data_IF_894439875012
#
_entry.id   IF_894439875012
#
_cell.length_a   1.000
_cell.length_b   1.000
_cell.length_c   1.000
_cell.angle_alpha   90.00
_cell.angle_beta   90.00
_cell.angle_gamma   90.00
#
_symmetry.space_group_name_H-M   'P 1'
#
loop_
_entity.id
_entity.type
_entity.pdbx_description
1 polymer ?
#
# COMPACT_ATOMS: atom_id res chain seq x y z
N UNK A 1 -3.71 -12.24 -30.28
CA UNK A 1 -3.21 -10.59 -30.32
C UNK A 1 -4.34 -10.51 -28.55
N UNK A 2 -3.79 -10.33 -27.46
CA UNK A 2 -4.70 -10.47 -25.90
C UNK A 2 -5.04 -8.91 -26.42
N UNK A 3 -6.11 -9.03 -26.38
CA UNK A 3 -6.76 -7.10 -25.55
C UNK A 3 -6.70 -6.85 -24.53
N UNK A 4 -5.36 -6.50 -24.27
CA UNK A 4 -5.53 -5.39 -22.92
C UNK A 4 -7.13 -4.97 -22.40
N UNK A 5 -7.36 -4.88 -21.37
CA UNK A 5 -8.52 -4.66 -21.24
C UNK A 5 -8.69 -3.95 -20.16
N UNK A 6 -7.74 -2.93 -19.87
CA UNK A 6 -7.10 -1.74 -18.58
C UNK A 6 -5.87 -1.35 -19.50
N UNK A 7 -5.82 -0.04 -19.57
CA UNK A 7 -4.68 0.89 -20.31
C UNK A 7 -4.21 1.12 -18.52
N UNK A 8 -2.98 1.40 -18.72
CA UNK A 8 -2.37 1.66 -17.31
C UNK A 8 -2.49 2.99 -17.08
N UNK A 9 -2.14 3.26 -15.50
CA UNK A 9 -3.37 4.80 -15.56
C UNK A 9 -1.28 5.87 -14.91
N UNK A 10 -0.58 5.25 -15.24
CA UNK A 10 0.78 5.37 -14.78
C UNK A 10 1.65 5.21 -13.71
N UNK A 11 2.90 6.08 -13.26
CA UNK A 11 3.57 5.86 -12.14
C UNK A 11 3.27 6.23 -11.43
N UNK A 12 3.32 5.46 -10.33
CA UNK A 12 2.12 5.48 -9.30
C UNK A 12 3.30 7.19 -8.09
N UNK A 13 2.29 8.20 -7.90
CA UNK A 13 3.38 9.13 -6.94
C UNK A 13 2.89 9.67 -6.01
N UNK A 14 1.36 9.03 -5.50
CA UNK A 14 0.30 9.23 -4.34
C UNK A 14 -0.61 8.55 -3.93
N UNK A 15 -0.82 8.54 -2.44
CA UNK A 15 -1.78 7.55 -1.99
C UNK A 15 -2.25 8.03 -0.67
N UNK A 16 -3.61 8.15 -0.89
CA UNK A 16 -4.44 8.87 0.40
C UNK A 16 -5.59 7.95 0.85
N UNK A 17 -5.83 7.98 1.83
CA UNK A 17 -7.27 7.17 2.28
C UNK A 17 -8.37 8.30 1.77
N UNK A 18 -9.27 7.40 1.34
CA UNK A 18 -10.02 7.90 0.46
C UNK A 18 -11.70 7.78 0.75
N UNK A 19 -11.93 6.08 1.31
CA UNK A 19 -13.40 5.84 2.13
C UNK A 19 -13.22 4.59 3.35
N UNK A 20 -13.32 5.02 4.35
CA UNK A 20 -13.87 4.03 5.44
C UNK A 20 -15.21 3.24 5.47
N UNK A 21 -15.10 1.88 4.88
CA UNK A 21 -16.42 1.47 5.18
C UNK A 21 -17.08 0.96 6.85
N UNK A 22 -16.08 0.03 7.46
CA UNK A 22 -16.39 -0.67 8.77
C UNK A 22 -15.28 -0.88 9.82
N UNK A 23 -15.45 -1.34 10.98
CA UNK A 23 -14.18 -2.34 11.22
C UNK A 23 -14.91 -3.28 11.50
N UNK A 24 -14.06 -4.48 11.26
CA UNK A 24 -14.25 -6.15 10.88
C UNK A 24 -13.84 -6.54 12.52
N UNK A 25 -14.82 -7.39 12.96
CA UNK A 25 -14.63 -8.27 14.31
C UNK A 25 -13.31 -9.24 13.87
N UNK A 26 -12.26 -9.18 12.94
CA UNK A 26 -11.10 -9.85 12.52
C UNK A 26 -10.17 -8.63 12.15
N UNK A 27 -8.67 -8.66 13.23
CA UNK A 27 -7.68 -7.84 13.31
C UNK A 27 -7.22 -7.98 11.43
N UNK A 28 -6.78 -8.97 11.10
CA UNK A 28 -6.47 -9.18 9.83
C UNK A 28 -7.37 -9.99 8.66
N UNK A 29 -7.20 -9.53 7.46
CA UNK A 29 -7.99 -10.14 6.58
C UNK A 29 -7.64 -9.85 5.26
N UNK A 30 -8.55 -10.38 3.64
CA UNK A 30 -8.80 -9.24 2.84
C UNK A 30 -9.54 -9.17 2.22
N UNK A 31 -10.22 -8.36 1.38
CA UNK A 31 -11.59 -7.97 0.47
C UNK A 31 -10.64 -7.49 -0.63
N UNK A 32 -11.87 -7.70 -1.61
CA UNK A 32 -11.56 -7.15 -3.26
C UNK A 32 -12.78 -7.00 -4.21
N UNK A 33 -12.18 -6.63 -5.70
CA UNK A 33 -13.43 -6.68 -6.18
C UNK A 33 -12.91 -7.53 -7.44
N UNK A 34 -13.97 -8.68 -8.41
CA UNK A 34 -13.38 -9.08 -9.13
C UNK A 34 -13.33 -7.71 -10.34
N UNK A 35 -11.86 -7.36 -10.72
CA UNK A 35 -12.08 -6.20 -11.91
C UNK A 35 -12.34 -7.13 -13.07
N UNK A 36 -12.65 -7.89 -13.66
CA UNK A 36 -13.02 -8.46 -15.25
C UNK A 36 -14.52 -7.96 -14.75
N UNK A 37 -15.02 -8.56 -14.12
CA UNK A 37 -16.51 -8.55 -13.80
C UNK A 37 -17.19 -7.12 -13.37
N UNK A 38 -18.18 -6.67 -14.56
CA UNK A 38 -18.64 -5.11 -14.38
C UNK A 38 -19.97 -5.17 -13.23
N UNK A 39 -19.20 -5.82 -11.85
CA UNK A 39 -20.20 -6.13 -11.39
C UNK A 39 -19.68 -5.31 -9.63
N UNK A 40 -20.82 -4.61 -8.96
CA UNK A 40 -20.38 -4.06 -7.69
C UNK A 40 -20.56 -4.99 -6.01
N UNK A 41 -19.79 -6.56 -6.78
CA UNK A 41 -19.79 -7.93 -5.94
C UNK A 41 -18.35 -7.39 -5.31
N UNK A 42 -18.73 -7.25 -4.04
CA UNK A 42 -17.20 -7.39 -3.07
C UNK A 42 -17.31 -8.79 -2.36
N UNK A 43 -16.05 -9.44 -2.52
CA UNK A 43 -15.77 -10.58 -1.77
C UNK A 43 -14.85 -10.42 -0.61
N UNK A 44 -14.78 -11.11 0.36
CA UNK A 44 -14.50 -11.00 1.80
C UNK A 44 -13.71 -12.07 2.34
N UNK A 45 -13.09 -12.26 3.23
CA UNK A 45 -11.94 -13.67 3.43
C UNK A 45 -11.24 -13.04 5.00
N UNK A 46 -12.06 -13.01 5.97
CA UNK A 46 -11.32 -12.48 7.32
C UNK A 46 -10.51 -14.14 7.65
N UNK A 47 -8.93 -13.13 7.70
CA UNK A 47 -8.25 -14.26 8.18
C UNK A 47 -8.24 -14.96 10.21
N UNK A 48 -8.44 -16.16 10.17
CA UNK A 48 -8.67 -16.90 11.33
C UNK A 48 -7.58 -17.93 11.21
N UNK A 49 -6.53 -18.20 11.92
CA UNK A 49 -5.25 -19.20 12.18
C UNK A 49 -6.08 -20.25 12.24
N UNK A 50 -5.06 -20.91 11.06
CA UNK A 50 -5.66 -22.44 10.91
C UNK A 50 -7.47 -22.73 10.57
N UNK A 51 -8.05 -21.73 10.30
CA UNK A 51 -9.07 -21.78 10.33
C UNK A 51 -9.99 -21.16 9.15
N UNK A 52 -9.25 -20.30 8.29
CA UNK A 52 -9.97 -19.85 6.80
C UNK A 52 -10.07 -20.73 5.97
N UNK A 53 -11.40 -20.80 5.67
CA UNK A 53 -12.07 -21.46 4.73
C UNK A 53 -13.34 -21.46 3.93
N UNK A 54 -13.43 -20.46 3.53
CA UNK A 54 -14.80 -19.42 3.36
C UNK A 54 -14.41 -18.22 2.96
N UNK A 55 -15.19 -17.79 1.65
CA UNK A 55 -15.18 -16.59 1.15
C UNK A 55 -16.63 -16.12 0.82
N UNK A 56 -16.94 -14.97 1.77
CA UNK A 56 -17.96 -14.26 1.69
C UNK A 56 -18.20 -13.25 0.49
N UNK A 57 -19.23 -13.05 0.04
CA UNK A 57 -19.56 -12.37 -1.57
C UNK A 57 -20.86 -11.91 -0.79
N UNK A 58 -20.68 -10.50 -1.10
CA UNK A 58 -21.92 -9.16 -1.15
C UNK A 58 -22.11 -9.06 -2.00
N UNK A 59 -23.55 -8.43 -2.48
CA UNK A 59 -24.12 -7.43 -3.85
C UNK A 59 -23.90 -6.17 -3.96
N UNK A 60 -23.46 -5.30 -2.85
CA UNK A 60 -23.46 -3.54 -3.29
C UNK A 60 -22.38 -3.91 -2.07
N UNK A 61 -22.23 -2.38 -2.09
CA UNK A 61 -20.88 -1.65 -1.14
C UNK A 61 -22.47 -1.82 0.46
N UNK A 62 -23.27 -1.15 0.41
CA UNK A 62 -24.33 -1.10 1.50
C UNK A 62 -24.88 -2.21 1.88
N UNK A 63 -24.71 -3.30 1.06
CA UNK A 63 -24.98 -5.02 1.71
C UNK A 63 -23.42 -5.22 2.67
N UNK A 64 -22.70 -4.34 1.90
CA UNK A 64 -20.77 -5.20 2.71
C UNK A 64 -21.10 -4.39 3.88
N UNK A 65 -21.40 -2.83 4.24
CA UNK A 65 -21.26 -2.42 5.20
C UNK A 65 -22.20 -2.61 6.91
N UNK A 66 -23.24 -3.35 5.95
CA UNK A 66 -24.32 -3.44 6.77
C UNK A 66 -24.25 -5.18 7.02
N UNK A 67 -23.58 -5.67 7.12
CA UNK A 67 -23.57 -7.42 7.50
C UNK A 67 -23.85 -8.46 6.54
N UNK A 68 -24.72 -7.88 5.50
CA UNK A 68 -25.89 -8.64 4.72
C UNK A 68 -25.43 -9.51 3.49
N UNK A 69 -24.84 -10.64 3.70
CA UNK A 69 -23.78 -11.71 2.88
C UNK A 69 -25.46 -12.19 1.70
N UNK A 70 -24.78 -12.38 -0.13
CA UNK A 70 -25.60 -12.75 -0.84
C UNK A 70 -25.38 -14.05 -0.97
N UNK A 71 -24.12 -14.68 -0.43
CA UNK A 71 -23.89 -16.30 -0.01
C UNK A 71 -22.25 -16.36 0.21
N UNK A 72 -21.83 -17.35 0.65
CA UNK A 72 -20.88 -18.25 1.13
C UNK A 72 -20.66 -19.03 0.55
N UNK A 73 -19.21 -19.37 0.37
CA UNK A 73 -18.42 -20.61 -0.38
C UNK A 73 -17.93 -20.83 0.51
N UNK A 74 -17.90 -22.47 0.96
CA UNK A 74 -17.56 -23.11 1.43
C UNK A 74 -16.38 -23.70 0.58
N UNK A 75 -14.77 -23.38 1.02
CA UNK A 75 -13.58 -23.78 0.47
C UNK A 75 -13.02 -25.22 0.21
N UNK A 76 -12.51 -25.90 -1.00
CA UNK A 76 -11.93 -27.24 -0.75
C UNK A 76 -11.14 -27.46 0.19
N UNK A 77 -10.42 -26.43 0.54
CA UNK A 77 -9.43 -26.23 1.54
C UNK A 77 -8.97 -24.95 2.38
N UNK A 78 -8.09 -25.40 3.07
CA UNK A 78 -8.05 -24.14 3.86
C UNK A 78 -6.80 -22.71 3.27
N UNK A 79 -7.15 -21.66 3.91
CA UNK A 79 -6.11 -21.09 3.13
C UNK A 79 -4.93 -20.27 3.92
N UNK A 80 -4.21 -20.31 3.18
CA UNK A 80 -2.51 -19.41 4.46
C UNK A 80 -2.49 -18.42 4.28
N UNK A 81 -2.71 -17.28 5.18
CA UNK A 81 -2.24 -15.60 4.46
C UNK A 81 -3.60 -15.09 3.71
N UNK A 82 -3.47 -14.19 3.58
CA UNK A 82 -4.39 -12.69 3.24
C UNK A 82 -4.15 -12.43 1.62
N UNK A 83 -3.26 -13.21 0.76
CA UNK A 83 -3.18 -12.99 -0.24
C UNK A 83 -4.09 -13.70 -1.46
N UNK A 84 -5.19 -13.40 -1.30
CA UNK A 84 -6.58 -13.87 -1.96
C UNK A 84 -6.72 -12.57 -3.19
N UNK A 85 -7.35 -13.13 -4.40
CA UNK A 85 -8.01 -12.74 -5.54
C UNK A 85 -9.05 -13.29 -6.16
N UNK A 86 -10.06 -12.81 -6.96
CA UNK A 86 -10.88 -12.65 -7.30
C UNK A 86 -10.85 -12.41 -9.26
N UNK A 87 -10.45 -13.46 -10.06
CA UNK A 87 -10.25 -12.93 -11.58
C UNK A 87 -11.56 -13.60 -12.31
N UNK A 88 -11.72 -13.28 -12.99
CA UNK A 88 -12.92 -13.82 -14.25
C UNK A 88 -13.74 -14.94 -13.53
N UNK A 89 -14.35 -14.58 -12.27
CA UNK A 89 -15.50 -15.48 -11.20
C UNK A 89 -14.63 -16.48 -10.78
N UNK A 90 -12.99 -16.49 -10.67
CA UNK A 90 -12.62 -18.19 -10.08
C UNK A 90 -11.85 -17.15 -8.86
N UNK A 91 -11.90 -17.59 -7.77
CA UNK A 91 -11.12 -17.40 -6.67
C UNK A 91 -9.88 -17.91 -7.29
N UNK A 92 -8.50 -17.14 -7.09
CA UNK A 92 -7.31 -17.59 -6.57
C UNK A 92 -6.44 -17.71 -5.18
N UNK A 93 -6.08 -18.66 -4.37
CA UNK A 93 -5.93 -18.19 -2.88
C UNK A 93 -4.90 -19.47 -2.57
N UNK A 94 -3.84 -19.11 -1.67
CA UNK A 94 -2.77 -20.12 -1.24
C UNK A 94 -3.02 -21.00 -0.40
N UNK A 95 -2.97 -22.20 -0.61
CA UNK A 95 -3.61 -23.19 0.27
C UNK A 95 -2.31 -23.75 1.20
N UNK A 96 -3.11 -23.91 2.58
CA UNK A 96 -2.71 -23.65 3.56
C UNK A 96 -1.30 -25.04 3.52
N UNK A 97 -0.14 -24.84 4.06
CA UNK A 97 0.36 -25.63 4.27
C UNK A 97 0.95 -26.07 2.45
N UNK A 98 1.08 -25.23 1.70
CA UNK A 98 1.14 -25.23 0.53
C UNK A 98 2.08 -24.22 -0.12
N UNK A 99 3.08 -24.44 -0.76
CA UNK A 99 3.18 -23.43 -2.12
C UNK A 99 2.70 -23.87 -3.27
N UNK A 100 1.43 -23.94 -3.31
CA UNK A 100 0.45 -23.79 -4.21
C UNK A 100 -0.73 -22.90 -4.07
N UNK A 101 -1.07 -22.42 -5.55
CA UNK A 101 -2.37 -21.49 -5.86
C UNK A 101 -3.72 -22.63 -6.29
N UNK A 102 -4.54 -22.25 -5.77
CA UNK A 102 -5.87 -23.05 -6.40
C UNK A 102 -6.92 -22.22 -6.99
N UNK A 103 -7.46 -22.78 -8.11
CA UNK A 103 -8.54 -21.94 -8.91
C UNK A 103 -10.07 -22.58 -8.17
N UNK A 104 -10.70 -21.64 -7.94
CA UNK A 104 -11.39 -22.41 -7.53
C UNK A 104 -13.11 -21.04 -8.39
N UNK A 105 -13.59 -22.17 -9.45
CA UNK A 105 -14.86 -21.46 -10.24
C UNK A 105 -16.14 -21.08 -9.47
N UNK A 106 -16.62 -20.10 -8.88
CA UNK A 106 -17.50 -19.40 -7.84
C UNK A 106 -18.62 -19.74 -8.43
N UNK A 107 -18.98 -19.45 -9.51
CA UNK A 107 -20.20 -19.83 -10.39
C UNK A 107 -20.74 -21.71 -9.92
N UNK A 108 -19.72 -22.38 -10.06
CA UNK A 108 -20.03 -23.44 -10.28
C UNK A 108 -19.73 -24.19 -9.11
N UNK A 109 -19.07 -23.67 -8.25
CA UNK A 109 -18.59 -23.83 -6.71
C UNK A 109 -17.64 -25.47 -6.55
N UNK A 110 -16.59 -25.10 -8.06
CA UNK A 110 -15.49 -26.50 -7.95
C UNK A 110 -14.08 -25.50 -8.14
N UNK A 111 -13.33 -26.32 -7.40
CA UNK A 111 -12.16 -26.66 -8.35
C UNK A 111 -11.66 -26.76 -9.38
N UNK A 112 -10.91 -25.54 -10.23
CA UNK A 112 -11.15 -26.02 -11.36
C UNK A 112 -9.09 -25.84 -11.97
N UNK A 113 -8.57 -25.69 -11.19
CA UNK A 113 -6.95 -26.29 -11.35
C UNK A 113 -6.42 -26.03 -9.82
N UNK A 114 -4.98 -26.36 -9.84
CA UNK A 114 -4.11 -26.00 -8.53
C UNK A 114 -2.49 -25.93 -9.44
N UNK A 115 -1.55 -25.20 -9.49
CA UNK A 115 -0.38 -24.84 -9.90
C UNK A 115 0.42 -24.65 -8.45
N UNK A 116 2.07 -25.25 -8.86
CA UNK A 116 2.87 -25.47 -7.86
C UNK A 116 4.08 -24.17 -8.24
N UNK A 117 4.01 -23.00 -7.09
CA UNK A 117 4.63 -22.23 -7.92
C UNK A 117 5.88 -22.80 -7.21
N UNK A 118 7.42 -22.55 -8.40
CA UNK A 118 8.45 -23.32 -8.29
C UNK A 118 9.17 -22.57 -6.93
N UNK A 119 9.86 -23.39 -6.20
CA UNK A 119 10.98 -22.97 -5.15
C UNK A 119 10.35 -21.85 -4.10
N UNK A 120 8.86 -21.18 -4.23
CA UNK A 120 8.56 -20.90 -3.35
C UNK A 120 8.56 -21.43 -1.64
N UNK A 121 8.66 -20.27 -0.96
CA UNK A 121 8.71 -20.22 0.85
C UNK A 121 7.05 -20.10 0.86
N UNK A 122 6.65 -20.52 2.05
CA UNK A 122 5.37 -20.70 2.65
C UNK A 122 5.32 -21.19 4.06
N UNK A 123 4.14 -20.72 4.59
CA UNK A 123 3.58 -21.47 5.82
C UNK A 123 4.76 -20.46 7.07
N UNK A 124 4.69 -19.11 6.67
CA UNK A 124 5.54 -18.20 7.71
C UNK A 124 7.42 -18.56 8.03
N UNK A 125 7.76 -19.05 6.55
CA UNK A 125 9.01 -19.38 6.09
C UNK A 125 9.49 -18.04 5.05
N UNK A 126 8.34 -17.05 4.69
CA UNK A 126 9.10 -16.04 3.83
C UNK A 126 7.70 -14.92 4.24
N UNK A 127 6.59 -14.73 5.43
CA UNK A 127 5.75 -14.22 5.39
C UNK A 127 6.29 -12.52 5.02
N UNK A 128 5.05 -11.49 5.44
CA UNK A 128 5.40 -10.20 5.41
C UNK A 128 5.46 -10.05 6.76
N UNK A 129 5.69 -8.80 7.37
CA UNK A 129 6.39 -8.31 8.68
C UNK A 129 5.11 -8.69 9.73
N UNK A 130 4.05 -8.84 9.52
CA UNK A 130 3.39 -9.47 10.87
C UNK A 130 3.00 -10.95 11.02
N UNK A 131 3.36 -11.55 9.30
CA UNK A 131 3.22 -12.69 9.39
C UNK A 131 2.07 -13.24 9.36
N UNK A 132 1.21 -14.12 9.85
CA UNK A 132 0.06 -14.69 9.38
C UNK A 132 0.24 -15.71 8.21
N UNK A 133 0.53 -16.52 7.70
CA UNK A 133 1.05 -17.48 7.30
C UNK A 133 1.10 -16.31 4.76
N UNK A 134 1.14 -15.50 5.41
CA UNK A 134 1.36 -14.35 4.64
C UNK A 134 2.17 -14.43 3.46
N UNK A 135 2.88 -15.36 3.22
CA UNK A 135 4.30 -15.64 2.90
C UNK A 135 3.96 -15.86 0.87
N UNK A 136 2.68 -16.11 0.12
CA UNK A 136 2.30 -16.21 -1.09
C UNK A 136 1.41 -15.29 -1.40
N UNK A 137 1.41 -14.20 -1.91
CA UNK A 137 0.54 -13.17 -2.14
C UNK A 137 0.25 -12.90 -3.56
N UNK A 138 -1.17 -12.76 -3.90
CA UNK A 138 -1.68 -13.00 -5.54
C UNK A 138 -2.26 -11.39 -5.58
N UNK A 139 -2.05 -10.96 -7.16
CA UNK A 139 -2.29 -9.55 -7.36
C UNK A 139 -2.81 -9.62 -8.72
N UNK A 140 -3.64 -8.42 -8.68
CA UNK A 140 -4.13 -8.82 -10.09
C UNK A 140 -3.88 -6.89 -11.20
N UNK A 141 -3.40 -6.84 -11.96
CA UNK A 141 -3.10 -5.69 -12.67
C UNK A 141 -3.52 -5.41 -13.97
N UNK A 142 -2.68 -4.42 -15.22
CA UNK A 142 -3.34 -4.17 -16.31
C UNK A 142 -2.71 -5.10 -17.28
N UNK A 143 -1.44 -5.59 -16.68
CA UNK A 143 -0.86 -7.46 -17.33
C UNK A 143 -1.49 -8.48 -17.12
N UNK A 144 -2.47 -8.62 -15.94
CA UNK A 144 -2.89 -9.38 -15.90
C UNK A 144 -2.84 -10.30 -14.27
N UNK A 145 -2.23 -11.97 -14.01
CA UNK A 145 -2.46 -12.05 -13.05
C UNK A 145 -0.65 -12.54 -12.13
N UNK A 146 -0.24 -11.97 -11.11
CA UNK A 146 1.02 -12.48 -10.59
C UNK A 146 0.43 -13.13 -9.15
N UNK A 147 2.02 -13.44 -9.00
CA UNK A 147 2.00 -14.22 -7.68
C UNK A 147 3.63 -13.42 -7.02
N UNK A 148 3.24 -12.68 -5.57
CA UNK A 148 4.57 -12.35 -5.25
C UNK A 148 5.07 -12.93 -4.00
N UNK A 149 6.05 -13.40 -3.78
CA UNK A 149 6.50 -14.63 -3.14
C UNK A 149 8.19 -14.46 -2.81
N UNK A 150 8.30 -15.55 -1.97
CA UNK A 150 10.22 -15.45 -1.60
C UNK A 150 10.71 -16.58 -1.99
N UNK A 151 12.14 -16.70 -2.35
CA UNK A 151 12.21 -18.21 -2.22
C UNK A 151 13.90 -18.33 -1.21
N UNK A 152 14.66 -19.73 -1.04
CA UNK A 152 15.39 -19.14 -0.05
C UNK A 152 17.01 -19.34 -1.18
N UNK A 153 16.65 -19.49 -2.77
CA UNK A 153 17.73 -19.25 -4.00
C UNK A 153 17.40 -17.43 -4.01
N UNK A 154 16.64 -16.45 -3.57
CA UNK A 154 16.74 -15.37 -3.74
C UNK A 154 17.23 -14.68 -1.87
N UNK A 155 17.61 -15.70 -1.48
CA UNK A 155 17.63 -15.29 -0.22
C UNK A 155 16.52 -14.54 0.57
N UNK A 156 15.42 -15.18 0.80
CA UNK A 156 14.18 -14.58 1.11
C UNK A 156 13.36 -12.66 0.55
N UNK A 157 14.20 -12.39 -0.24
CA UNK A 157 14.12 -11.50 -0.73
C UNK A 157 12.64 -11.92 -1.99
N UNK A 158 11.58 -10.84 -2.68
CA UNK A 158 11.01 -11.24 -2.78
C UNK A 158 11.18 -11.34 -4.68
N UNK A 159 10.14 -12.53 -4.87
CA UNK A 159 9.88 -12.90 -6.26
C UNK A 159 8.58 -12.58 -6.83
N UNK A 160 8.71 -12.18 -7.99
CA UNK A 160 7.34 -12.02 -8.31
C UNK A 160 7.73 -12.83 -9.52
N UNK A 161 6.47 -13.29 -10.10
CA UNK A 161 5.74 -14.58 -11.01
C UNK A 161 4.44 -14.07 -11.90
N UNK A 162 4.59 -14.41 -13.29
CA UNK A 162 3.35 -13.71 -14.01
C UNK A 162 2.51 -14.97 -14.25
N UNK A 163 1.17 -15.55 -13.79
CA UNK A 163 0.51 -16.66 -13.43
C UNK A 163 -0.54 -16.33 -14.53
N UNK A 164 -0.28 -17.04 -16.00
CA UNK A 164 -1.78 -17.33 -16.47
C UNK A 164 -2.93 -17.95 -16.25
N UNK A 165 -4.21 -16.91 -15.97
CA UNK A 165 -5.35 -17.36 -14.60
C UNK A 165 -6.23 -18.66 -15.67
N UNK A 166 -5.87 -18.88 -16.56
CA UNK A 166 -6.53 -19.95 -17.48
C UNK A 166 -5.99 -21.29 -17.50
N UNK A 167 -4.54 -21.46 -17.69
CA UNK A 167 -3.61 -22.77 -17.68
C UNK A 167 -2.99 -22.98 -16.30
N UNK A 168 -2.84 -21.69 -15.77
CA UNK A 168 -1.89 -21.80 -14.15
C UNK A 168 -0.53 -22.29 -14.69
N UNK A 169 0.02 -21.57 -15.49
CA UNK A 169 1.56 -21.72 -16.06
C UNK A 169 1.89 -20.42 -15.55
N UNK A 170 3.31 -20.54 -14.84
CA UNK A 170 3.94 -19.15 -15.03
C UNK A 170 4.58 -18.57 -16.40
N UNK A 171 4.30 -17.74 -16.68
CA UNK A 171 4.55 -17.09 -18.08
C UNK A 171 6.08 -16.31 -17.87
N UNK A 172 6.52 -15.85 -16.95
CA UNK A 172 7.56 -15.14 -16.70
C UNK A 172 7.90 -15.04 -14.91
N UNK A 173 9.40 -14.70 -14.53
CA UNK A 173 9.79 -14.79 -13.37
C UNK A 173 10.57 -14.13 -12.99
N UNK A 174 11.00 -13.33 -12.18
CA UNK A 174 11.49 -12.07 -11.83
C UNK A 174 12.43 -11.94 -10.22
N UNK A 175 13.54 -11.66 -10.16
CA UNK A 175 14.21 -11.97 -8.90
C UNK A 175 14.07 -10.16 -8.62
N UNK A 176 13.88 -9.65 -6.91
CA UNK A 176 14.12 -8.94 -6.68
C UNK A 176 15.10 -8.43 -5.57
N UNK A 177 15.34 -7.25 -5.11
CA UNK A 177 16.34 -6.75 -4.38
C UNK A 177 15.93 -6.77 -2.82
N UNK A 178 14.66 -6.85 -2.76
CA UNK A 178 14.32 -6.20 -1.65
C UNK A 178 13.55 -7.49 -0.32
N UNK A 179 13.90 -7.60 0.87
CA UNK A 179 13.43 -8.59 1.60
C UNK A 179 11.84 -8.54 2.07
N UNK A 180 11.28 -9.80 2.13
CA UNK A 180 9.87 -10.06 1.53
C UNK A 180 9.68 -10.12 3.75
N UNK A 181 10.01 -10.26 4.63
CA UNK A 181 10.26 -10.21 5.43
C UNK A 181 10.30 -8.80 6.31
N UNK A 182 10.78 -7.91 5.77
CA UNK A 182 11.12 -6.09 5.82
C UNK A 182 10.02 -5.68 5.41
N UNK A 183 9.22 -6.11 3.82
CA UNK A 183 8.33 -5.87 3.25
C UNK A 183 6.74 -5.61 3.99
N UNK A 184 5.80 -4.68 4.75
CA UNK A 184 4.49 -5.34 4.93
C UNK A 184 3.32 -5.30 4.33
N UNK A 185 3.17 -4.96 3.17
CA UNK A 185 2.56 -5.79 1.80
C UNK A 185 3.18 -5.24 0.65
N UNK A 186 2.71 -5.90 -0.32
CA UNK A 186 3.19 -5.24 -1.61
C UNK A 186 2.30 -5.47 -2.95
N UNK A 187 1.63 -4.55 -4.18
CA UNK A 187 1.32 -5.12 -5.16
C UNK A 187 1.60 -4.63 -6.49
N UNK A 188 0.80 -4.57 -7.92
CA UNK A 188 1.29 -4.90 -8.88
C UNK A 188 0.42 -3.44 -9.59
N UNK A 189 1.12 -2.59 -10.51
CA UNK A 189 0.60 -1.59 -11.02
C UNK A 189 1.32 -1.59 -12.52
N UNK A 190 1.16 -2.58 -13.35
CA UNK A 190 1.44 -2.32 -15.01
C UNK A 190 2.29 -3.32 -14.95
N UNK A 191 2.74 -4.36 -14.34
CA UNK A 191 4.29 -4.63 -14.69
C UNK A 191 4.68 -4.35 -13.32
N UNK A 192 4.55 -3.28 -12.72
CA UNK A 192 5.89 -2.18 -11.56
C UNK A 192 5.69 -3.16 -10.32
N UNK A 193 5.84 -3.79 -9.56
CA UNK A 193 6.07 -4.08 -7.95
C UNK A 193 6.40 -2.85 -7.23
N UNK A 194 5.13 -2.02 -6.17
CA UNK A 194 5.45 -1.60 -5.80
C UNK A 194 5.01 -1.99 -3.91
N UNK A 195 6.27 -2.19 -3.20
CA UNK A 195 6.35 -2.48 -2.01
C UNK A 195 6.05 -1.43 -0.57
N UNK A 196 5.55 -2.24 0.26
CA UNK A 196 4.85 -1.16 1.25
C UNK A 196 5.40 -1.53 2.35
N UNK A 197 6.15 -0.18 3.18
CA UNK A 197 7.11 -0.31 4.39
C UNK A 197 6.12 0.75 5.35
N UNK A 198 5.90 -0.08 6.76
CA UNK A 198 5.06 0.64 8.08
C UNK A 198 5.12 0.43 8.58
N UNK A 199 5.09 1.01 10.03
CA UNK A 199 5.20 0.74 11.45
C UNK A 199 4.14 0.03 12.14
N UNK A 200 4.37 -0.77 12.99
CA UNK A 200 3.29 -1.79 13.71
C UNK A 200 3.61 -1.60 14.54
N UNK A 201 2.24 -1.96 15.31
CA UNK A 201 1.74 -1.22 16.31
C UNK A 201 2.86 -2.08 18.33
N UNK A 202 3.68 -2.77 18.12
CA UNK A 202 5.04 -3.33 18.57
C UNK A 202 6.49 -2.91 18.36
N UNK A 203 5.93 -2.27 17.01
CA UNK A 203 7.72 -1.08 16.66
C UNK A 203 7.99 0.03 17.51
N UNK A 204 9.05 -0.48 18.80
CA UNK A 204 10.03 0.40 19.36
C UNK A 204 10.19 1.87 18.66
N UNK A 205 10.37 1.62 17.61
CA UNK A 205 10.82 2.77 16.40
C UNK A 205 10.39 3.07 15.13
N UNK A 206 9.76 4.40 15.06
CA UNK A 206 8.84 4.66 13.81
C UNK A 206 9.75 4.98 13.17
N UNK A 207 10.98 5.28 13.29
CA UNK A 207 11.90 5.51 11.89
C UNK A 207 12.20 4.71 10.64
N UNK A 208 11.20 3.41 11.05
CA UNK A 208 11.18 2.70 9.54
C UNK A 208 10.17 4.02 8.63
N UNK A 209 9.00 4.63 9.11
CA UNK A 209 8.49 5.03 8.67
C UNK A 209 6.96 4.60 7.47
N UNK A 210 6.58 5.02 7.08
CA UNK A 210 5.01 4.31 6.46
C UNK A 210 5.00 5.03 5.26
N UNK A 211 5.40 4.33 4.39
CA UNK A 211 5.70 4.91 2.79
C UNK A 211 6.25 3.43 1.61
N UNK A 212 5.95 3.85 0.51
CA UNK A 212 6.42 2.92 -0.58
C UNK A 212 7.65 2.91 -0.47
N UNK A 213 8.67 2.32 -0.22
CA UNK A 213 10.17 2.58 -0.19
C UNK A 213 11.19 1.72 -1.62
N UNK A 214 10.34 0.70 -1.97
CA UNK A 214 11.36 0.18 -3.32
C UNK A 214 9.64 0.10 -4.42
N UNK A 215 9.99 -0.04 -5.48
CA UNK A 215 9.48 -0.25 -6.87
C UNK A 215 10.11 -1.68 -7.59
N UNK A 216 9.87 -2.19 -8.06
CA UNK A 216 10.39 -3.27 -9.53
C UNK A 216 9.63 -3.29 -10.62
N UNK A 217 10.17 -2.78 -11.99
CA UNK A 217 8.95 -2.91 -13.20
C UNK A 217 10.26 -4.14 -14.19
N UNK A 218 8.84 -4.78 -14.51
CA UNK A 218 9.16 -6.22 -14.94
C UNK A 218 9.86 -5.76 -16.44
N UNK A 219 8.86 -5.16 -16.91
CA UNK A 219 9.18 -4.93 -18.55
C UNK A 219 10.79 -4.76 -19.05
N UNK A 220 11.31 -3.62 -17.97
CA UNK A 220 13.09 -3.55 -18.02
C UNK A 220 13.61 -4.23 -17.02
N UNK A 221 13.08 -5.29 -16.27
CA UNK A 221 13.85 -5.78 -15.32
C UNK A 221 14.84 -5.01 -14.46
N UNK A 222 14.24 -3.57 -13.68
CA UNK A 222 14.83 -2.42 -13.34
C UNK A 222 14.04 -2.26 -12.08
N UNK A 223 14.78 -1.98 -10.85
CA UNK A 223 14.44 -1.53 -9.36
C UNK A 223 15.02 -0.35 -9.33
N UNK A 224 14.13 0.49 -8.62
CA UNK A 224 14.52 2.04 -7.76
C UNK A 224 13.46 1.99 -6.99
N UNK A 225 14.13 2.84 -5.91
CA UNK A 225 14.38 2.87 -4.60
C UNK A 225 13.34 4.15 -4.63
N UNK A 226 12.50 4.90 -3.85
CA UNK A 226 11.11 5.50 -3.76
C UNK A 226 10.61 6.14 -2.65
N UNK A 227 10.21 7.31 -2.31
CA UNK A 227 9.73 7.44 -1.18
C UNK A 227 8.09 8.17 -1.29
N UNK A 228 6.84 6.90 -1.34
CA UNK A 228 5.70 7.84 -1.73
C UNK A 228 4.85 7.14 -0.58
N UNK A 229 4.64 8.37 0.46
CA UNK A 229 3.90 8.19 1.41
C UNK A 229 2.68 7.57 1.44
N UNK A 230 2.65 6.41 2.24
CA UNK A 230 1.51 5.46 2.48
C UNK A 230 0.75 5.36 3.98
N UNK A 231 -0.62 5.93 3.71
CA UNK A 231 -1.54 6.17 4.94
C UNK A 231 -1.43 4.35 6.06
N UNK A 232 -1.21 4.98 6.94
CA UNK A 232 -0.54 3.57 7.57
C UNK A 232 -1.80 3.95 9.68
N UNK A 233 -2.82 4.74 8.94
CA UNK A 233 -4.01 5.34 10.30
C UNK A 233 -3.55 4.13 11.57
N UNK A 234 -3.99 3.02 11.65
CA UNK A 234 -4.03 2.05 12.43
C UNK A 234 -2.79 0.88 12.73
N UNK A 235 -1.56 1.44 12.39
CA UNK A 235 -0.77 0.43 12.52
C UNK A 235 -0.34 -0.98 12.63
N UNK A 236 -1.42 -1.96 11.48
CA UNK A 236 -1.33 -3.01 11.38
C UNK A 236 -1.93 -3.65 9.72
N UNK A 237 -1.19 -3.25 8.98
CA UNK A 237 -1.69 -3.58 7.53
C UNK A 237 -1.38 -5.22 7.24
N UNK A 238 -2.74 -5.74 6.95
CA UNK A 238 -2.46 -7.17 6.98
C UNK A 238 -3.03 -7.24 5.06
N UNK A 239 -3.46 -6.40 4.61
CA UNK A 239 -3.81 -6.55 3.15
C UNK A 239 -3.50 -5.58 2.42
N UNK A 240 -3.02 -5.14 1.07
CA UNK A 240 -3.25 -4.07 0.01
C UNK A 240 -3.50 -4.26 -1.77
N UNK A 241 -4.97 -4.90 -1.62
CA UNK A 241 -4.84 -5.34 -3.21
C UNK A 241 -5.31 -4.03 -4.11
N UNK A 242 -4.55 -4.35 -5.33
CA UNK A 242 -5.04 -2.92 -6.60
C UNK A 242 -6.07 -3.67 -7.48
N UNK A 243 -6.92 -2.59 -7.47
CA UNK A 243 -7.74 -3.24 -8.55
C UNK A 243 -7.69 -2.68 -10.13
N UNK A 244 -7.20 -2.68 -11.17
CA UNK A 244 -6.80 -1.99 -12.62
C UNK A 244 -7.96 -1.03 -12.75
N UNK A 245 -9.75 -1.58 -12.75
CA UNK A 245 -10.80 -1.24 -13.14
C UNK A 245 -11.35 0.20 -12.06
N UNK A 246 -10.86 0.29 -10.84
CA UNK A 246 -11.43 1.80 -10.53
C UNK A 246 -9.92 2.48 -9.99
N UNK A 247 -8.53 2.22 -10.30
CA UNK A 247 -7.52 2.46 -10.00
C UNK A 247 -7.61 2.64 -8.40
N UNK A 248 -8.07 1.78 -7.81
CA UNK A 248 -7.96 2.07 -5.67
C UNK A 248 -7.06 0.60 -5.48
N UNK A 249 -7.25 1.04 -4.19
CA UNK A 249 -6.43 0.07 -3.42
C UNK A 249 -7.64 -0.56 -2.32
N UNK A 250 -7.38 -1.67 -2.53
CA UNK A 250 -8.54 -2.19 -1.22
C UNK A 250 -7.77 -2.87 0.11
N UNK A 251 -7.66 -2.43 1.24
CA UNK A 251 -7.04 -2.39 2.02
C UNK A 251 -7.56 -2.63 3.72
N UNK A 252 -6.84 -3.84 4.03
CA UNK A 252 -7.21 -3.99 5.17
C UNK A 252 -6.17 -3.87 6.39
N UNK A 253 -6.68 -2.72 7.27
CA UNK A 253 -5.46 -2.30 8.50
C UNK A 253 -5.72 -2.47 9.78
N UNK A 254 -5.57 -3.16 10.61
CA UNK A 254 -6.09 -3.51 12.12
C UNK A 254 -7.65 -3.27 12.25
N UNK A 255 -8.26 -4.70 11.60
CA UNK A 255 -9.86 -4.92 11.70
C UNK A 255 -10.40 -3.06 10.71
N UNK A 256 -10.14 -2.45 10.24
CA UNK A 256 -10.27 -1.33 9.76
C UNK A 256 -10.55 -1.67 8.11
N UNK A 257 -11.65 -1.96 7.45
CA UNK A 257 -11.85 -2.42 6.01
C UNK A 257 -11.89 -1.11 4.91
N UNK A 258 -11.07 -0.52 4.56
CA UNK A 258 -10.30 1.14 4.18
C UNK A 258 -10.55 0.95 2.79
N UNK A 259 -10.65 1.68 1.65
CA UNK A 259 -10.10 2.05 0.43
C UNK A 259 -9.14 3.25 0.30
N UNK A 260 -8.10 3.49 -0.69
CA UNK A 260 -6.94 4.12 -0.70
C UNK A 260 -7.21 4.21 -2.30
N UNK A 261 -7.35 5.71 -2.41
CA UNK A 261 -6.78 6.54 -3.81
C UNK A 261 -5.65 6.83 -4.19
N UNK A 262 -5.37 6.77 -5.69
CA UNK A 262 -4.37 7.04 -5.98
C UNK A 262 -3.90 8.11 -6.88
N UNK A 263 -3.11 8.67 -6.85
CA UNK A 263 -2.71 9.49 -7.96
C UNK A 263 -1.15 9.04 -9.13
N UNK A 264 -1.24 9.55 -10.13
CA UNK A 264 -0.34 8.85 -11.05
C UNK A 264 0.43 9.64 -11.79
N UNK A 265 1.58 9.68 -12.10
CA UNK A 265 2.07 10.34 -13.41
C UNK A 265 2.92 9.57 -14.52
N UNK A 266 3.22 10.33 -15.50
CA UNK A 266 3.49 9.87 -16.73
C UNK A 266 4.50 8.36 -16.53
N UNK A 267 4.36 7.68 -17.11
CA UNK A 267 5.58 6.32 -17.21
C UNK A 267 7.02 6.85 -17.66
N UNK A 268 7.87 6.86 -17.35
CA UNK A 268 8.98 6.95 -17.94
C UNK A 268 9.64 6.51 -19.18
N UNK A 269 9.50 6.43 -19.93
CA UNK A 269 9.63 5.66 -20.87
C UNK A 269 11.22 6.49 -22.21
N UNK A 270 11.49 6.81 -20.87
CA UNK A 270 12.72 7.56 -21.89
C UNK A 270 14.12 7.42 -20.74
N UNK A 271 14.70 6.30 -20.44
CA UNK A 271 15.97 6.04 -19.96
C UNK A 271 16.73 5.15 -20.98
N UNK A 272 16.59 5.64 -22.27
CA UNK A 272 17.11 5.13 -23.49
C UNK A 272 17.75 5.73 -24.22
N UNK A 273 17.68 7.01 -24.43
CA UNK A 273 18.53 8.05 -25.17
C UNK A 273 19.49 8.94 -24.16
N UNK A 274 20.88 9.06 -24.48
CA UNK A 274 21.60 10.37 -23.86
C UNK A 274 21.75 11.54 -24.62
N UNK A 275 20.57 12.70 -24.95
CA UNK A 275 20.45 12.83 -25.43
C UNK A 275 21.40 14.25 -24.61
N UNK A 276 23.05 14.40 -25.74
CA UNK A 276 23.66 15.79 -25.65
C UNK A 276 23.13 16.60 -25.58
N UNK A 277 23.00 17.14 -24.81
CA UNK A 277 22.42 19.03 -25.08
C UNK A 277 22.99 19.57 -25.86
N UNK A 278 22.38 19.88 -27.32
CA UNK A 278 22.69 20.52 -28.29
C UNK A 278 22.78 22.12 -27.92
N UNK A 279 22.98 22.85 -26.97
CA UNK A 279 23.25 24.06 -26.75
C UNK A 279 23.32 25.12 -27.85
N UNK A 280 22.13 25.14 -28.54
CA UNK A 280 21.98 26.17 -30.22
C UNK A 280 22.70 27.45 -30.12
N UNK A 281 24.29 28.07 -29.84
CA UNK A 281 24.33 29.40 -29.79
C UNK A 281 24.26 29.64 -31.62
N UNK A 282 24.10 31.15 -31.91
CA UNK A 282 24.15 31.26 -32.95
C UNK A 282 25.51 32.20 -32.84
N UNK A 283 26.04 32.04 -33.62
CA UNK A 283 27.58 32.87 -33.67
C UNK A 283 27.34 34.18 -34.76
N UNK A 284 27.78 35.28 -34.67
CA UNK A 284 28.09 36.78 -35.32
C UNK A 284 29.64 36.48 -35.88
N UNK A 285 30.00 37.32 -37.33
CA UNK A 285 30.89 36.81 -37.77
C UNK A 285 31.97 37.60 -38.02
N UNK A 286 33.03 37.24 -37.89
CA UNK A 286 34.79 37.65 -38.24
C UNK A 286 35.62 38.43 -37.44
N UNK A 287 36.35 38.71 -37.19
CA UNK A 287 37.96 39.19 -37.58
C UNK A 287 39.35 38.16 -37.58
N UNK A 288 39.92 38.82 -38.36
CA UNK A 288 41.48 37.82 -38.62
C UNK A 288 42.40 38.10 -37.47
N UNK A 289 43.36 37.54 -36.83
CA UNK A 289 44.76 37.14 -37.83
C UNK A 289 46.01 35.90 -37.35
N UNK A 290 46.89 35.90 -38.06
CA UNK A 290 47.71 35.04 -38.02
C UNK A 290 48.21 33.37 -36.86
N UNK A 291 48.80 32.63 -37.82
CA UNK A 291 50.13 32.11 -38.09
C UNK A 291 51.23 32.12 -36.14
N UNK A 292 51.27 30.63 -36.24
CA UNK A 292 52.64 29.94 -36.78
C UNK A 292 52.50 28.46 -36.22
N UNK A 293 53.47 27.59 -37.50
CA UNK A 293 54.48 26.57 -36.73
C UNK A 293 53.95 25.44 -35.68
N UNK A 294 53.92 24.10 -36.51
CA UNK A 294 54.32 22.98 -36.27
C UNK A 294 55.74 22.45 -35.05
N UNK A 295 56.84 21.45 -34.74
CA UNK A 295 55.56 20.35 -34.92
C UNK A 295 56.17 19.36 -33.86
N UNK A 296 56.35 17.99 -33.36
CA UNK A 296 56.55 17.33 -32.60
C UNK A 296 57.40 16.18 -32.04
N UNK A 297 57.87 15.75 -30.99
CA UNK A 297 59.01 14.13 -30.47
C UNK A 297 58.62 13.36 -29.52
N UNK A 298 58.29 11.96 -29.96
CA UNK A 298 58.77 10.43 -29.22
C UNK A 298 58.88 10.96 -27.64
N UNK A 299 58.00 9.80 -27.01
CA UNK A 299 58.46 8.53 -27.15
C UNK A 299 59.97 8.77 -25.64
N UNK A 300 59.41 7.42 -24.21
CA UNK A 300 60.35 6.51 -23.91
C UNK A 300 59.64 5.40 -22.74
N UNK A 301 59.91 4.12 -23.22
CA UNK A 301 59.84 3.36 -22.43
C UNK A 301 60.70 2.99 -21.60
N UNK A 302 60.51 2.37 -20.17
CA UNK A 302 61.32 1.47 -20.11
C UNK A 302 61.54 0.92 -18.54
N UNK A 303 61.13 -0.51 -19.22
CA UNK A 303 61.34 -1.63 -17.97
C UNK A 303 60.67 -1.84 -16.62
N UNK A 304 60.13 -2.59 -16.06
CA UNK A 304 60.45 -4.25 -15.91
C UNK A 304 60.95 -5.02 -14.57
N UNK A 305 61.06 -5.93 -14.59
CA UNK A 305 59.55 -7.04 -14.22
C UNK A 305 59.71 -7.91 -13.04
N UNK A 306 58.71 -8.51 -12.82
CA UNK A 306 58.39 -9.90 -12.28
C UNK A 306 59.26 -9.92 -10.57
N UNK A 307 58.34 -10.79 -9.63
CA UNK A 307 58.07 -11.08 -8.73
C UNK A 307 56.88 -12.06 -8.20
N UNK A 308 57.13 -13.60 -8.23
CA UNK A 308 56.13 -14.20 -7.32
C UNK A 308 55.74 -14.40 -6.04
N UNK A 309 54.94 -14.94 -5.50
CA UNK A 309 54.48 -14.99 -3.74
C UNK A 309 53.06 -15.69 -3.76
N UNK A 310 53.38 -16.15 -2.42
CA UNK A 310 51.92 -16.86 -2.55
C UNK A 310 51.87 -17.17 -0.87
N UNK A 311 50.74 -17.66 -0.39
CA UNK A 311 50.00 -17.75 0.85
C UNK A 311 50.07 -17.45 1.58
N UNK A 312 49.02 -17.01 2.95
CA UNK A 312 48.33 -17.48 3.97
C UNK A 312 47.27 -16.94 4.59
N UNK A 313 46.17 -17.98 4.62
CA UNK A 313 44.80 -17.85 5.80
C UNK A 313 45.58 -17.52 7.05
N UNK A 314 44.60 -17.07 7.53
CA UNK A 314 44.17 -16.95 9.12
C UNK A 314 42.68 -16.99 9.61
N UNK A 315 42.23 -17.30 10.49
CA UNK A 315 41.06 -17.72 11.42
C UNK A 315 41.12 -17.09 12.54
N UNK A 316 40.15 -17.05 12.93
CA UNK A 316 39.36 -16.43 14.21
C UNK A 316 37.87 -16.92 14.30
N UNK A 317 37.82 -18.03 14.91
CA UNK A 317 36.60 -18.12 15.59
C UNK A 317 36.08 -17.77 16.87
N UNK A 318 35.49 -17.24 17.60
CA UNK A 318 34.40 -16.76 18.79
C UNK A 318 33.77 -17.54 19.25
N UNK A 319 33.79 -18.58 19.83
CA UNK A 319 32.91 -19.10 20.74
C UNK A 319 32.17 -18.59 21.59
N UNK A 320 30.98 -18.82 22.07
CA UNK A 320 29.90 -18.27 23.57
C UNK A 320 29.14 -19.50 24.21
N UNK A 321 29.86 -19.98 24.72
CA UNK A 321 29.42 -21.28 25.51
C UNK A 321 27.74 -20.16 26.51
N UNK A 322 26.62 -21.44 25.98
CA UNK A 322 25.71 -21.63 27.33
C UNK A 322 25.33 -22.44 27.73
N UNK A 323 25.53 -22.49 29.39
CA UNK A 323 25.68 -23.61 29.73
C UNK A 323 23.79 -24.17 30.22
N UNK A 324 23.42 -25.51 30.16
CA UNK A 324 22.65 -26.38 30.88
C UNK A 324 22.21 -26.16 32.17
N UNK A 325 21.49 -26.20 32.73
CA UNK A 325 20.29 -26.33 33.83
C UNK A 325 18.86 -27.08 34.30
N UNK A 326 18.88 -28.07 34.77
CA UNK A 326 17.63 -28.79 34.72
C UNK A 326 16.82 -28.67 36.08
N UNK A 327 15.55 -29.22 36.03
CA UNK A 327 15.09 -30.05 36.97
C UNK A 327 14.58 -28.97 38.47
N UNK A 328 13.50 -29.50 38.81
CA UNK A 328 12.74 -30.33 39.65
C UNK A 328 11.24 -30.09 39.96
N UNK A 329 10.41 -30.50 39.40
CA UNK A 329 8.91 -30.68 39.95
C UNK A 329 8.90 -31.58 41.51
N UNK A 330 7.95 -31.42 41.94
CA UNK A 330 6.54 -31.48 42.03
C UNK A 330 5.13 -30.75 43.58
N UNK A 331 4.17 -31.01 42.70
CA UNK A 331 3.16 -31.51 43.68
C UNK A 331 2.13 -30.31 44.74
N UNK A 332 0.87 -30.39 44.07
CA UNK A 332 -0.35 -30.90 44.88
C UNK A 332 -0.71 -30.04 46.27
N UNK A 333 -2.67 -29.77 46.38
CA UNK A 333 -3.52 -29.58 47.42
C UNK A 333 -3.80 -28.15 48.07
N UNK A 334 -4.76 -28.30 48.33
CA UNK A 334 -5.84 -27.42 49.46
C UNK A 334 -6.58 -26.00 48.74
N UNK A 335 -7.82 -26.22 48.49
CA UNK A 335 -9.41 -26.56 49.23
C UNK A 335 -9.87 -25.58 50.38
N UNK A 336 -10.47 -24.53 50.12
CA UNK A 336 -11.86 -24.28 50.58
C UNK A 336 -12.00 -23.69 51.75
N UNK A 337 -12.41 -21.94 52.08
CA UNK A 337 -13.70 -21.40 52.77
C UNK A 337 -13.53 -19.79 52.70
N UNK A 338 -14.59 -19.34 52.36
CA UNK A 338 -16.08 -18.60 52.89
C UNK A 338 -15.68 -18.34 54.63
N UNK A 339 -16.00 -18.01 54.89
CA UNK A 339 -17.58 -16.79 54.41
C UNK A 339 -17.53 -14.88 55.17
N UNK A 340 -18.16 -13.88 54.43
CA UNK A 340 -19.19 -13.20 55.67
C UNK A 340 -18.01 -11.85 56.56
N UNK A 341 -18.50 -10.96 56.94
CA UNK A 341 -19.64 -10.39 56.94
C UNK A 341 -19.51 -8.83 56.69
N UNK A 342 -20.80 -8.31 55.99
CA UNK A 342 -21.45 -7.09 56.09
C UNK A 342 -21.96 -6.39 57.57
N UNK A 343 -22.97 -4.96 57.55
CA UNK A 343 -22.26 -3.67 57.23
C UNK A 343 -22.66 -2.53 58.22
N UNK A 344 -22.39 -1.24 57.94
CA UNK A 344 -23.21 -0.49 58.35
C UNK A 344 -23.15 0.45 59.65
N UNK A 345 -23.53 1.75 59.85
CA UNK A 345 -23.25 3.21 59.11
C UNK A 345 -23.23 4.19 60.24
N UNK A 346 -22.62 5.52 59.43
CA UNK A 346 -23.62 6.40 59.33
C UNK A 346 -22.99 8.11 60.25
N UNK A 347 -23.31 9.26 59.18
CA UNK A 347 -23.06 10.34 60.05
C UNK A 347 -22.30 11.43 59.56
N UNK A 348 -22.48 12.71 58.63
CA UNK A 348 -21.24 14.24 58.55
C UNK A 348 -20.71 14.69 59.88
N UNK A 349 -20.78 15.81 59.26
CA UNK A 349 -20.43 17.02 58.65
C UNK A 349 -18.51 17.93 58.32
N UNK A 350 -18.94 19.19 57.74
CA UNK A 350 -18.09 20.19 57.77
C UNK A 350 -16.65 20.22 58.69
N UNK A 351 -15.60 21.00 58.62
CA UNK A 351 -15.50 21.96 58.26
C UNK A 351 -14.05 22.41 57.39
N UNK A 352 -13.76 23.57 56.89
CA UNK A 352 -12.60 23.87 55.88
C UNK A 352 -11.31 24.15 56.00
N UNK A 353 -10.01 24.37 55.38
CA UNK A 353 -8.88 25.13 55.49
C UNK A 353 -7.78 24.42 54.84
N UNK A 354 -7.37 25.86 54.19
CA UNK A 354 -6.31 25.49 53.07
C UNK A 354 -5.19 25.62 53.22
N UNK A 355 -4.64 24.27 52.40
CA UNK A 355 -2.87 25.19 51.83
C UNK A 355 -2.24 24.39 51.30
N UNK A 356 -2.31 24.60 50.13
CA UNK A 356 -1.46 23.81 49.08
C UNK A 356 0.05 24.66 48.96
N UNK A 357 1.57 23.99 48.65
CA UNK A 357 2.14 24.72 48.31
C UNK A 357 3.05 23.52 47.66
N UNK A 358 4.27 23.28 47.11
CA UNK A 358 4.05 23.34 45.36
C UNK A 358 5.02 21.96 45.19
N UNK A 359 4.60 22.00 43.10
CA UNK A 359 5.02 21.07 42.77
C UNK A 359 6.11 21.82 41.55
N UNK A 360 7.35 21.70 41.35
CA UNK A 360 8.14 22.42 40.71
C UNK A 360 8.44 21.30 39.48
N UNK A 361 8.48 21.91 38.46
CA UNK A 361 9.08 21.97 37.48
C UNK A 361 8.62 22.61 36.17
N UNK A 362 8.91 23.70 35.49
CA UNK A 362 8.10 24.25 34.61
C UNK A 362 8.67 23.43 33.23
N UNK A 363 7.40 23.30 32.67
CA UNK A 363 7.31 22.98 30.74
C UNK A 363 6.57 23.81 30.33
N UNK A 364 6.66 24.32 29.21
CA UNK A 364 6.03 25.50 28.69
C UNK A 364 4.84 24.45 27.81
N UNK A 365 3.56 25.28 27.85
CA UNK A 365 2.90 24.64 27.03
C UNK A 365 3.07 25.20 25.46
N UNK A 366 3.13 23.67 25.33
CA UNK A 366 3.35 24.22 23.70
C UNK A 366 2.18 24.64 22.64
N UNK A 367 2.57 25.55 22.66
CA UNK A 367 1.70 26.69 21.41
C UNK A 367 1.47 25.70 20.16
N UNK A 368 -0.07 25.75 20.14
CA UNK A 368 -0.47 24.59 18.61
C UNK A 368 -0.20 25.24 17.23
N UNK A 369 1.35 24.64 16.91
CA UNK A 369 1.95 25.26 15.57
C UNK A 369 1.01 24.76 14.50
N UNK A 370 0.05 24.36 14.75
CA UNK A 370 -1.46 23.88 13.13
C UNK A 370 -2.60 24.30 13.93
N UNK A 371 -3.29 24.51 12.67
CA UNK A 371 -4.67 24.48 12.34
C UNK A 371 -5.13 23.43 12.73
N UNK A 372 -6.11 23.38 13.88
CA UNK A 372 -7.14 22.16 14.21
C UNK A 372 -7.72 21.31 13.19
N UNK A 373 -8.36 20.41 12.98
CA UNK A 373 -9.40 19.82 12.42
C UNK A 373 -10.81 20.66 12.08
N UNK A 374 -10.91 21.52 10.62
CA UNK A 374 -12.25 21.52 10.73
C UNK A 374 -12.51 21.10 9.61
N UNK A 375 -14.50 21.16 9.47
CA UNK A 375 -15.44 20.81 8.29
C UNK A 375 -15.32 22.50 7.73
N UNK A 376 -15.10 22.25 6.11
CA UNK A 376 -15.49 23.83 5.53
C UNK A 376 -15.76 23.54 4.01
N UNK A 377 -17.01 23.96 3.62
CA UNK A 377 -16.76 23.76 2.26
C UNK A 377 -17.76 22.16 1.89
N UNK A 378 -18.25 21.42 2.78
CA UNK A 378 -18.40 19.67 2.71
C UNK A 378 -17.02 19.36 2.48
N UNK A 379 -16.02 19.66 3.23
CA UNK A 379 -14.61 18.73 3.17
C UNK A 379 -14.05 19.00 4.41
N UNK A 380 -13.63 17.81 4.89
CA UNK A 380 -12.77 17.42 5.92
C UNK A 380 -11.74 18.06 5.77
N UNK A 381 -11.23 19.33 6.57
CA UNK A 381 -9.73 19.49 6.73
C UNK A 381 -9.04 18.99 7.93
N UNK A 382 -7.53 18.12 7.71
CA UNK A 382 -7.58 17.34 8.80
C UNK A 382 -6.47 19.18 9.54
N UNK A 383 -5.71 18.01 10.89
CA UNK A 383 -4.64 19.60 11.83
C UNK A 383 -3.75 19.36 10.76
N UNK A 384 -3.34 20.38 10.38
CA UNK A 384 -2.08 20.87 9.28
C UNK A 384 -1.08 21.61 9.95
N UNK A 385 0.08 21.97 9.79
CA UNK A 385 0.80 22.41 10.55
C UNK A 385 1.18 23.81 10.09
N UNK A 386 1.43 24.80 10.70
CA UNK A 386 1.45 26.48 10.18
C UNK A 386 2.29 26.52 9.23
N UNK A 387 1.49 27.31 8.28
CA UNK A 387 2.18 27.70 6.92
C UNK A 387 2.21 26.40 5.72
N UNK A 388 1.67 25.52 6.05
CA UNK A 388 1.06 24.70 5.13
C UNK A 388 0.36 24.69 4.27
N UNK A 389 0.00 24.29 3.54
CA UNK A 389 -1.30 24.30 2.46
C UNK A 389 -1.80 22.50 2.99
N UNK A 390 -3.17 22.16 3.36
CA UNK A 390 -3.84 21.16 3.48
C UNK A 390 -4.72 21.36 1.75
N UNK A 391 -4.59 19.51 1.28
CA UNK A 391 -4.98 19.36 -0.08
C UNK A 391 -5.92 18.12 0.28
N UNK A 392 -7.31 18.54 -0.51
CA UNK A 392 -8.60 17.76 0.01
C UNK A 392 -8.95 17.01 -1.43
N UNK A 393 -9.96 16.26 -1.72
CA UNK A 393 -10.41 15.85 -2.97
C UNK A 393 -11.68 17.07 -2.65
N UNK A 394 -12.11 17.43 -4.49
CA UNK A 394 -12.85 18.55 -4.65
C UNK A 394 -14.39 17.88 -3.99
N UNK A 395 -15.28 18.55 -3.67
CA UNK A 395 -16.82 17.99 -3.23
C UNK A 395 -17.39 17.10 -4.06
N UNK A 396 -18.61 16.46 -3.10
CA UNK A 396 -19.31 15.52 -4.23
C UNK A 396 -20.09 16.27 -5.03
N UNK A 397 -20.18 15.41 -6.18
CA UNK A 397 -19.80 16.44 -7.63
C UNK A 397 -19.13 16.73 -8.36
N UNK A 398 -18.26 17.05 -8.52
CA UNK A 398 -16.87 17.96 -8.56
C UNK A 398 -15.48 16.97 -8.43
N UNK A 399 -14.78 17.28 -9.65
CA UNK A 399 -13.40 16.56 -9.69
C UNK A 399 -12.24 17.27 -10.05
N UNK A 400 -11.46 16.92 -8.97
CA UNK A 400 -10.04 17.59 -9.26
C UNK A 400 -9.80 17.44 -7.23
N UNK A 401 -8.65 18.77 -7.09
CA UNK A 401 -8.37 19.08 -5.72
C UNK A 401 -8.31 20.42 -4.81
N UNK A 402 -9.01 20.40 -3.98
CA UNK A 402 -8.89 21.64 -3.03
C UNK A 402 -7.68 21.98 -2.09
N UNK A 403 -7.93 22.66 -2.16
CA UNK A 403 -6.47 23.49 -0.99
C UNK A 403 -7.50 24.09 0.03
N UNK A 404 -6.64 24.53 1.25
CA UNK A 404 -7.03 25.29 2.22
C UNK A 404 -5.48 25.60 2.87
N UNK A 405 -4.94 26.89 3.25
CA UNK A 405 -3.69 27.40 3.57
C UNK A 405 -4.21 27.79 5.50
N UNK A 406 -2.90 27.00 5.68
CA UNK A 406 -2.72 27.21 7.34
C UNK A 406 -1.96 28.20 7.47
N UNK A 407 -2.46 29.74 8.29
CA UNK A 407 -1.40 30.55 8.44
C UNK A 407 -0.55 31.02 9.32
N UNK A 408 0.61 31.13 9.59
CA UNK A 408 1.50 30.90 10.37
C UNK A 408 1.64 32.73 10.70
N UNK A 409 2.08 33.16 12.00
CA UNK A 409 2.50 32.19 13.35
C UNK A 409 1.24 31.80 13.63
N UNK A 410 -0.06 31.95 13.98
CA UNK A 410 -1.52 31.40 14.96
C UNK A 410 -2.19 30.84 14.20
N UNK A 411 -1.61 29.46 13.75
CA UNK A 411 -2.09 28.39 13.53
C UNK A 411 -3.75 28.39 13.11
N UNK A 412 -4.03 29.38 12.51
CA UNK A 412 -5.20 29.80 11.73
C UNK A 412 -5.35 29.34 10.29
N UNK A 413 -6.51 28.67 10.13
CA UNK A 413 -7.30 28.71 8.80
C UNK A 413 -7.05 29.94 7.64
N UNK A 414 -7.32 30.09 6.37
CA UNK A 414 -7.16 31.09 5.77
C UNK A 414 -8.64 31.61 6.24
N UNK A 415 -9.18 32.99 6.28
CA UNK A 415 -10.50 33.10 6.91
C UNK A 415 -10.87 33.86 5.53
N UNK A 416 -10.44 33.29 3.74
CA UNK A 416 -10.86 33.65 3.16
C UNK A 416 -11.56 32.17 2.36
N UNK A 417 -11.78 31.04 3.37
CA UNK A 417 -12.01 29.80 2.88
C UNK A 417 -10.82 28.75 2.11
N UNK A 418 -11.42 27.84 2.15
CA UNK A 418 -10.67 26.81 0.72
C UNK A 418 -10.76 27.04 -0.37
N UNK A 419 -9.84 27.25 -1.04
CA UNK A 419 -9.59 27.20 -2.77
C UNK A 419 -10.40 26.15 -3.50
N UNK A 420 -11.61 25.91 -4.19
CA UNK A 420 -11.84 25.36 -4.83
C UNK A 420 -11.48 25.86 -6.31
N UNK A 421 -10.89 26.32 -6.96
CA UNK A 421 -10.27 26.76 -8.20
C UNK A 421 -10.16 25.42 -9.04
N UNK A 422 -8.92 24.49 -8.75
CA UNK A 422 -9.23 22.98 -9.24
C UNK A 422 -10.06 22.50 -9.20
N UNK A 423 -11.31 23.16 -8.71
CA UNK A 423 -12.66 21.70 -8.53
C UNK A 423 -13.23 21.91 -10.41
N UNK A 424 -13.33 21.32 -11.00
CA UNK A 424 -14.66 21.13 -12.18
C UNK A 424 -15.81 20.06 -11.98
N UNK A 425 -16.74 20.78 -12.62
CA UNK A 425 -17.97 19.69 -11.95
C UNK A 425 -17.98 18.84 -13.67
N UNK A 426 -18.09 17.70 -13.82
CA UNK A 426 -18.26 16.40 -14.83
C UNK A 426 -19.33 17.14 -15.89
N UNK A 427 -20.47 17.89 -15.51
CA UNK A 427 -21.99 18.16 -16.02
C UNK A 427 -21.28 19.37 -16.94
N UNK A 428 -20.62 20.24 -16.76
CA UNK A 428 -20.07 21.69 -17.63
C UNK A 428 -19.11 20.94 -18.44
N UNK A 429 -18.03 19.80 -18.09
CA UNK A 429 -17.38 19.46 -19.36
C UNK A 429 -17.80 19.03 -20.52
N UNK A 430 -18.88 17.84 -20.34
CA UNK A 430 -20.13 17.50 -20.82
C UNK A 430 -20.94 18.50 -21.75
N UNK A 431 -20.90 19.78 -21.10
CA UNK A 431 -21.57 20.69 -21.90
C UNK A 431 -20.77 21.65 -22.97
N UNK A 432 -19.48 21.45 -22.04
CA UNK A 432 -18.30 22.38 -23.10
C UNK A 432 -18.18 21.32 -24.49
N UNK A 433 -17.91 20.00 -24.38
CA UNK A 433 -17.35 18.90 -25.25
C UNK A 433 -18.77 19.25 -26.58
N UNK A 434 -20.08 19.30 -25.94
CA UNK A 434 -21.78 19.76 -26.67
C UNK A 434 -21.29 20.75 -27.55
N UNK A 435 -20.61 21.65 -27.08
CA UNK A 435 -20.84 23.01 -27.29
C UNK A 435 -19.86 23.02 -28.43
N UNK A 436 -18.46 22.87 -28.88
CA UNK A 436 -17.65 22.47 -29.34
C UNK A 436 -17.83 21.69 -30.36
N UNK A 437 -19.01 20.99 -30.23
CA UNK A 437 -19.25 19.39 -31.45
C UNK A 437 -20.28 19.96 -32.48
N UNK A 438 -21.09 21.36 -32.00
CA UNK A 438 -21.82 21.82 -32.90
C UNK A 438 -23.33 21.15 -33.13
N UNK A 439 -24.01 20.94 -32.18
CA UNK A 439 -25.13 20.00 -31.80
C UNK A 439 -26.20 20.69 -32.04
N UNK A 440 -27.19 20.56 -33.41
CA UNK A 440 -28.50 21.08 -33.90
C UNK A 440 -29.69 21.60 -32.91
N UNK A 441 -29.96 23.10 -33.49
CA UNK A 441 -30.98 23.36 -32.45
C UNK A 441 -31.97 22.97 -32.54
N UNK A 442 -32.02 21.93 -32.28
CA UNK A 442 -33.58 21.15 -32.02
C UNK A 442 -33.83 19.77 -30.80
N UNK A 443 -32.54 19.93 -30.37
CA UNK A 443 -32.36 18.81 -29.05
C UNK A 443 -32.98 19.14 -27.61
N UNK A 444 -32.87 20.85 -27.73
CA UNK A 444 -32.95 21.76 -25.90
C UNK A 444 -34.11 21.68 -25.43
N UNK A 445 -35.57 20.84 -26.89
CA UNK A 445 -37.28 21.41 -26.07
C UNK A 445 -37.67 20.24 -24.92
N UNK A 446 -36.65 18.77 -24.59
CA UNK A 446 -37.16 18.37 -23.99
C UNK A 446 -37.24 17.27 -22.52
N UNK A 447 -36.58 18.47 -21.86
CA UNK A 447 -35.84 17.61 -21.05
C UNK A 447 -35.84 19.14 -19.70
N UNK A 448 -37.33 19.66 -20.04
CA UNK A 448 -37.84 20.51 -18.70
C UNK A 448 -39.12 20.16 -18.36
N UNK A 449 -39.77 18.88 -17.61
CA UNK A 449 -40.83 18.77 -16.59
C UNK A 449 -40.37 17.62 -15.92
N UNK A 450 -40.00 17.51 -15.02
CA UNK A 450 -40.42 16.20 -13.61
C UNK A 450 -39.28 16.67 -12.25
N UNK A 451 -39.35 17.60 -12.06
CA UNK A 451 -38.67 17.87 -10.49
C UNK A 451 -39.75 19.40 -10.09
N UNK A 452 -40.97 19.18 -9.78
CA UNK A 452 -41.58 20.24 -8.63
C UNK A 452 -42.61 19.30 -8.48
N UNK A 453 -42.85 18.32 -7.33
CA UNK A 453 -43.85 17.87 -6.56
C UNK A 453 -43.02 17.42 -5.44
#
# INVERSE_FOLDING_TARGET
VEQKVFLCPGLLKGVYQSEHLFESDHQSGAWCKDPLQASDKIYYMPWTPYRTDTLTEYSSKDDFIAGRPTTTYKLPHRVDGTGFVVYDGALFFNKERTRNIVKFDLRTRIKSGEAIIANANYHDTSPYRWGGKSDIDLAVDENGLWVIYATEQNNGKIVISQLNPYTLRIEGTWDTAYDKRSASNAFMICGILYVVKSVYEDDDNEATGNKIDYIYNTDQSKDSLVDVPFPNSYQYIAAVDYNPRDNLLYVWNNYHVVKYSLDFGPLDSRSGQAHHGQVSYISPPIHLDSELERPPVREISTTGPLGMGSTTTSTTLRTTTWSTGRSTTPSVSGRRNRSTSTPSPAVEVLDDMTTHLPSASSQIPALEESCEAVEAREIMWFKTRQGQMAKQPCPVGTIGVSTYLCLAPDGIWDPQGPDLSNCSSPWVNHIAQKVNHGADKKGFAKTKCSVVD
#
